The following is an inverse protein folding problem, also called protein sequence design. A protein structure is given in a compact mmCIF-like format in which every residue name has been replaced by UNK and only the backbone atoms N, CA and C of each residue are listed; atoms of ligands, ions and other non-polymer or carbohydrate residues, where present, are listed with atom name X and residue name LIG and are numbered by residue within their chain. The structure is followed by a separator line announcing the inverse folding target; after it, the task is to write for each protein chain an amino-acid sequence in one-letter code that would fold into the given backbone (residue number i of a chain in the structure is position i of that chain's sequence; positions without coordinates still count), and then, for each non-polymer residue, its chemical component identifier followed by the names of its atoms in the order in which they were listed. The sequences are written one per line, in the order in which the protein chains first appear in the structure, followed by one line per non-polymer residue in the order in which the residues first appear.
data_IF_149285602716
#
_entry.id   IF_149285602716
#
_cell.length_a   1.000
_cell.length_b   1.000
_cell.length_c   1.000
_cell.angle_alpha   90.00
_cell.angle_beta   90.00
_cell.angle_gamma   90.00
#
_symmetry.space_group_name_H-M   'P 1'
#
loop_
_entity.id
_entity.type
_entity.pdbx_description
1 polymer ?
#
# COMPACT_ATOMS: atom_id res chain seq x y z
N UNK A 1 -13.64 -4.80 -4.53
CA UNK A 1 -14.08 -3.98 -3.87
C UNK A 1 -14.90 -4.00 -2.76
N UNK A 2 -14.23 -3.42 -1.48
CA UNK A 2 -14.48 -3.41 -0.13
C UNK A 2 -16.06 -2.97 0.07
N UNK A 3 -16.73 -4.03 1.11
CA UNK A 3 -17.94 -3.75 0.89
C UNK A 3 -17.92 -2.67 2.60
N UNK A 4 -18.34 -1.86 2.62
CA UNK A 4 -17.54 -0.20 3.15
C UNK A 4 -19.13 -0.58 4.32
N UNK A 5 -19.77 -0.79 4.16
CA UNK A 5 -21.17 -0.78 5.15
C UNK A 5 -21.22 -2.18 6.26
N UNK A 6 -20.40 -3.56 5.62
CA UNK A 6 -20.22 -4.92 5.84
C UNK A 6 -18.90 -4.44 6.88
N UNK A 7 -18.00 -4.02 6.52
CA UNK A 7 -16.76 -3.32 7.24
C UNK A 7 -17.38 -2.67 8.60
N UNK A 8 -18.20 -1.84 8.61
CA UNK A 8 -18.37 -0.98 9.49
C UNK A 8 -19.66 -1.70 10.34
N UNK A 9 -20.36 -2.38 10.48
CA UNK A 9 -20.84 -3.94 11.06
C UNK A 9 -19.95 -4.31 11.36
N UNK A 10 -19.09 -5.20 10.80
CA UNK A 10 -18.13 -6.40 11.60
C UNK A 10 -17.36 -5.70 12.79
N UNK A 11 -17.06 -4.12 12.35
CA UNK A 11 -15.98 -3.52 13.39
C UNK A 11 -16.82 -3.20 14.76
N UNK A 12 -17.98 -2.62 14.52
CA UNK A 12 -18.96 -2.48 15.73
C UNK A 12 -19.05 -3.43 16.25
N UNK A 13 -19.36 -4.34 15.93
CA UNK A 13 -20.08 -5.98 16.45
C UNK A 13 -18.48 -6.50 17.64
N UNK A 14 -17.60 -6.46 16.66
CA UNK A 14 -16.21 -6.60 17.82
C UNK A 14 -16.01 -5.89 18.85
N UNK A 15 -16.26 -4.66 18.52
CA UNK A 15 -15.58 -3.59 19.65
C UNK A 15 -17.11 -3.56 20.61
N UNK A 16 -17.84 -4.15 20.07
CA UNK A 16 -19.26 -3.86 21.34
C UNK A 16 -19.06 -4.86 22.60
N UNK A 17 -18.30 -6.10 21.78
CA UNK A 17 -18.07 -7.47 22.60
C UNK A 17 -16.87 -6.81 23.77
N UNK A 18 -16.07 -5.93 23.19
CA UNK A 18 -14.82 -5.30 24.13
C UNK A 18 -15.08 -4.22 24.16
N UNK A 19 -16.45 -3.52 25.28
CA UNK A 19 -16.18 -1.98 25.04
C UNK A 19 -14.95 -1.37 26.02
N UNK A 20 -14.73 -0.18 25.75
CA UNK A 20 -13.37 0.89 25.95
C UNK A 20 -13.87 1.17 27.78
N UNK A 21 -12.99 0.56 28.51
CA UNK A 21 -13.79 1.16 29.63
C UNK A 21 -12.65 1.81 30.65
N UNK A 22 -12.66 3.22 29.33
CA UNK A 22 -12.36 4.35 30.56
C UNK A 22 -10.73 4.75 30.52
N UNK A 23 -10.14 4.65 31.57
CA UNK A 23 -8.93 5.52 32.21
C UNK A 23 -8.18 4.27 32.03
N UNK A 24 -7.09 4.09 31.03
CA UNK A 24 -6.08 3.03 31.04
C UNK A 24 -4.86 2.87 32.46
N UNK A 25 -4.77 2.28 33.10
CA UNK A 25 -3.90 2.07 34.19
C UNK A 25 -2.26 1.91 34.21
N UNK A 26 -1.84 1.33 33.15
CA UNK A 26 -0.35 1.34 32.71
C UNK A 26 0.01 1.09 31.16
N UNK A 27 1.29 0.97 30.93
CA UNK A 27 1.57 1.07 29.40
C UNK A 27 0.89 -0.72 28.71
N UNK A 28 0.99 -1.55 29.58
CA UNK A 28 0.69 -2.81 29.16
C UNK A 28 -1.05 -2.64 29.03
N UNK A 29 -1.82 -2.02 29.59
CA UNK A 29 -3.16 -1.80 29.23
C UNK A 29 -3.07 -1.03 27.67
N UNK A 30 -2.14 -0.32 27.42
CA UNK A 30 -2.59 0.68 26.45
C UNK A 30 -1.68 -0.06 25.49
N UNK A 31 -1.15 -1.02 25.37
CA UNK A 31 -0.69 -2.25 24.49
C UNK A 31 -1.75 -3.11 23.93
N UNK A 32 -2.31 -3.46 24.83
CA UNK A 32 -3.45 -4.66 24.80
C UNK A 32 -4.55 -3.91 23.90
N UNK A 33 -5.29 -2.74 24.20
CA UNK A 33 -6.05 -2.02 23.43
C UNK A 33 -6.00 -2.07 22.18
N UNK A 34 -4.22 -0.81 21.40
CA UNK A 34 -4.22 -1.02 20.46
C UNK A 34 -4.16 -2.34 19.86
N UNK A 35 -3.73 -3.22 20.19
CA UNK A 35 -3.56 -4.74 19.95
C UNK A 35 -5.19 -5.30 19.30
N UNK A 36 -5.86 -5.33 20.63
CA UNK A 36 -7.42 -5.10 20.25
C UNK A 36 -7.91 -4.13 19.17
N UNK A 37 -7.48 -3.22 19.37
CA UNK A 37 -8.00 -2.20 18.10
C UNK A 37 -7.49 -2.21 16.58
N UNK A 38 -6.18 -2.90 16.71
CA UNK A 38 -5.60 -3.25 15.26
C UNK A 38 -6.34 -4.58 14.59
N UNK A 39 -6.02 -5.68 15.54
CA UNK A 39 -6.82 -6.63 14.89
C UNK A 39 -8.01 -6.80 14.59
N UNK A 40 -9.21 -6.26 15.34
CA UNK A 40 -10.17 -6.12 15.41
C UNK A 40 -10.66 -4.82 13.87
N UNK A 41 -9.84 -4.22 13.64
CA UNK A 41 -9.86 -3.10 12.26
C UNK A 41 -9.42 -4.56 10.87
N UNK A 42 -8.47 -5.22 11.03
CA UNK A 42 -7.63 -6.09 10.27
C UNK A 42 -8.69 -6.93 9.95
N UNK A 43 -9.59 -8.12 11.41
CA UNK A 43 -10.27 -8.76 10.92
C UNK A 43 -11.51 -8.60 10.20
N UNK A 44 -11.84 -7.35 10.39
CA UNK A 44 -13.61 -6.90 10.01
C UNK A 44 -12.99 -6.64 8.52
N UNK A 45 -11.77 -5.77 8.28
CA UNK A 45 -11.37 -5.66 6.45
C UNK A 45 -11.23 -6.69 6.07
N UNK A 46 -10.69 -7.70 6.25
CA UNK A 46 -10.68 -9.05 5.70
C UNK A 46 -11.64 -9.91 5.15
N UNK A 47 -12.71 -9.90 6.71
CA UNK A 47 -14.23 -10.10 6.26
C UNK A 47 -14.98 -9.62 4.93
N UNK A 48 -15.17 -8.52 5.10
CA UNK A 48 -15.58 -7.43 4.41
C UNK A 48 -14.84 -7.54 2.80
N UNK A 49 -13.97 -7.83 2.89
CA UNK A 49 -12.96 -7.99 1.16
C UNK A 49 -11.93 -8.64 1.17
N UNK A 50 -13.13 -10.23 1.10
CA UNK A 50 -12.35 -11.40 0.85
C UNK A 50 -11.74 -11.29 -0.20
N UNK A 51 -10.33 -12.24 -0.54
CA UNK A 51 -9.93 -12.26 -1.88
C UNK A 51 -10.09 -12.44 -2.90
N UNK A 52 -10.54 -12.45 -4.11
CA UNK A 52 -11.39 -12.99 -5.22
C UNK A 52 -10.55 -12.60 -6.24
N UNK A 53 -9.80 -13.99 -6.86
CA UNK A 53 -9.71 -13.84 -7.89
C UNK A 53 -9.96 -13.65 -8.99
N UNK A 54 -9.84 -12.03 -10.14
CA UNK A 54 -10.59 -11.88 -10.88
C UNK A 54 -10.36 -13.10 -12.31
N UNK A 55 -11.42 -13.41 -11.98
CA UNK A 55 -12.22 -14.40 -13.20
C UNK A 55 -11.81 -13.24 -14.23
N UNK A 56 -10.93 -12.76 -15.35
CA UNK A 56 -11.22 -12.27 -16.56
C UNK A 56 -11.14 -13.57 -17.51
N UNK A 57 -11.89 -13.24 -18.48
CA UNK A 57 -12.25 -14.58 -19.67
C UNK A 57 -11.28 -14.44 -20.03
N UNK A 58 -9.85 -13.30 -19.97
CA UNK A 58 -8.69 -13.62 -21.16
C UNK A 58 -7.16 -12.85 -19.95
N UNK A 59 -6.06 -13.88 -20.02
CA UNK A 59 -5.45 -13.52 -18.94
C UNK A 59 -4.80 -11.65 -20.07
N UNK A 60 -5.09 -11.55 -20.64
CA UNK A 60 -4.26 -10.47 -21.46
C UNK A 60 -5.25 -9.89 -22.23
N UNK A 61 -5.05 -8.45 -22.06
CA UNK A 61 -6.06 -7.17 -22.27
C UNK A 61 -6.22 -6.93 -23.99
N UNK A 62 -5.51 -7.21 -24.33
CA UNK A 62 -5.18 -7.91 -26.08
C UNK A 62 -5.88 -8.64 -26.83
N UNK A 63 -6.43 -9.69 -25.67
CA UNK A 63 -6.91 -11.04 -26.32
C UNK A 63 -8.17 -10.82 -26.29
N UNK A 64 -8.77 -11.82 -27.71
CA UNK A 64 -10.01 -11.50 -27.92
C UNK A 64 -10.62 -12.53 -28.61
N UNK A 65 -11.96 -12.98 -28.62
CA UNK A 65 -12.96 -13.84 -29.46
C UNK A 65 -12.05 -13.86 -31.29
N UNK A 66 -11.80 -12.96 -31.50
CA UNK A 66 -11.36 -12.61 -33.11
C UNK A 66 -10.19 -13.34 -33.27
N UNK A 67 -9.05 -13.08 -32.47
CA UNK A 67 -8.12 -13.87 -32.31
C UNK A 67 -7.74 -15.51 -31.86
N UNK A 68 -8.96 -15.89 -31.05
CA UNK A 68 -9.56 -17.26 -30.89
C UNK A 68 -9.97 -18.09 -32.65
N UNK A 69 -10.64 -17.05 -33.57
CA UNK A 69 -11.68 -17.94 -34.67
C UNK A 69 -10.19 -18.19 -35.43
N UNK A 70 -9.46 -16.95 -35.46
CA UNK A 70 -7.80 -17.08 -35.95
C UNK A 70 -7.13 -17.83 -35.93
N UNK A 71 -7.46 -18.56 -34.57
CA UNK A 71 -6.31 -19.58 -33.96
C UNK A 71 -6.67 -21.39 -34.49
N UNK A 72 -7.97 -21.29 -34.33
CA UNK A 72 -8.80 -22.57 -34.59
C UNK A 72 -8.79 -22.82 -36.06
N UNK A 73 -8.82 -21.59 -36.75
CA UNK A 73 -9.33 -21.34 -38.19
C UNK A 73 -7.70 -22.03 -39.13
N UNK A 74 -6.57 -21.27 -38.11
CA UNK A 74 -5.29 -22.07 -38.11
C UNK A 74 -5.09 -23.71 -38.12
N UNK A 75 -4.77 -23.92 -36.97
CA UNK A 75 -5.33 -25.35 -36.68
C UNK A 75 -6.08 -26.08 -37.84
N UNK A 76 -7.14 -25.80 -38.21
CA UNK A 76 -7.58 -26.39 -39.27
C UNK A 76 -6.60 -26.48 -40.82
N UNK A 77 -6.21 -25.04 -40.76
CA UNK A 77 -5.34 -25.19 -42.25
C UNK A 77 -3.86 -26.05 -42.23
N UNK A 78 -3.64 -26.41 -40.96
CA UNK A 78 -2.41 -26.76 -40.57
C UNK A 78 -2.24 -28.41 -40.49
N UNK A 79 -3.78 -28.64 -39.73
CA UNK A 79 -4.18 -30.10 -40.20
C UNK A 79 -4.55 -30.44 -41.84
N UNK A 80 -5.38 -29.66 -42.37
CA UNK A 80 -5.68 -29.53 -43.66
C UNK A 80 -3.96 -29.73 -44.91
N UNK A 81 -3.44 -28.97 -44.23
CA UNK A 81 -1.84 -28.74 -45.00
C UNK A 81 -0.98 -30.15 -44.83
N UNK A 82 -1.09 -30.90 -43.48
CA UNK A 82 -0.34 -31.97 -43.29
C UNK A 82 -0.96 -32.95 -43.60
N UNK A 83 -2.40 -33.12 -43.96
CA UNK A 83 -2.95 -34.51 -44.47
C UNK A 83 -2.62 -34.24 -46.03
N UNK A 84 -2.79 -33.34 -46.64
CA UNK A 84 -2.89 -33.05 -48.18
C UNK A 84 -1.40 -33.19 -48.40
N UNK A 85 -0.28 -32.98 -48.00
CA UNK A 85 0.96 -32.49 -48.27
C UNK A 85 0.93 -31.32 -49.56
N UNK A 86 -0.13 -30.74 -50.06
CA UNK A 86 -0.04 -30.15 -51.05
C UNK A 86 0.36 -28.79 -50.51
N UNK A 87 1.30 -27.95 -51.90
CA UNK A 87 1.80 -26.93 -51.98
C UNK A 87 1.03 -26.18 -51.36
N UNK A 88 -0.23 -26.09 -52.22
CA UNK A 88 -1.53 -24.49 -52.06
C UNK A 88 -1.60 -24.62 -50.57
N UNK A 89 -1.85 -25.83 -50.10
CA UNK A 89 -2.35 -25.97 -48.93
C UNK A 89 -1.73 -25.33 -47.43
N UNK A 90 -0.33 -25.99 -47.75
CA UNK A 90 0.56 -24.78 -47.37
C UNK A 90 0.85 -23.23 -47.53
N UNK A 91 0.99 -22.90 -49.02
CA UNK A 91 0.46 -21.62 -48.95
C UNK A 91 -0.42 -21.09 -48.23
N UNK A 92 -1.71 -21.16 -47.86
CA UNK A 92 -2.69 -20.68 -47.58
C UNK A 92 -2.60 -20.92 -45.94
N UNK A 93 -2.31 -21.83 -45.51
CA UNK A 93 -1.94 -21.80 -43.83
C UNK A 93 -0.48 -21.00 -43.51
N UNK A 94 0.59 -20.67 -44.47
CA UNK A 94 1.43 -19.54 -44.25
C UNK A 94 1.16 -18.23 -44.34
N UNK A 95 0.15 -18.16 -44.99
CA UNK A 95 -0.51 -16.63 -45.58
C UNK A 95 -1.36 -16.55 -44.09
N UNK A 96 -2.00 -17.45 -44.03
CA UNK A 96 -2.99 -16.87 -42.72
C UNK A 96 -2.20 -17.00 -41.09
N UNK A 97 -1.37 -17.57 -41.18
CA UNK A 97 0.06 -17.46 -39.92
C UNK A 97 0.10 -15.92 -40.30
N UNK A 98 0.55 -15.80 -41.21
CA UNK A 98 1.43 -14.16 -41.29
C UNK A 98 -0.03 -13.24 -41.15
N UNK A 99 -0.92 -13.36 -41.19
CA UNK A 99 -1.93 -12.63 -40.61
C UNK A 99 -2.32 -12.69 -39.43
N UNK A 100 -2.04 -13.88 -38.39
CA UNK A 100 -2.73 -13.79 -37.96
C UNK A 100 -1.69 -13.40 -36.41
N UNK A 101 0.13 -13.47 -37.14
CA UNK A 101 0.98 -12.64 -36.83
C UNK A 101 0.81 -11.28 -36.33
N UNK A 102 0.37 -10.42 -37.59
CA UNK A 102 -0.05 -9.29 -37.77
C UNK A 102 -0.93 -8.83 -36.65
N UNK A 103 -1.81 -9.04 -36.71
CA UNK A 103 -3.16 -8.83 -35.66
C UNK A 103 -2.56 -9.19 -34.31
N UNK A 104 -1.84 -9.83 -34.34
CA UNK A 104 -1.50 -9.78 -32.11
C UNK A 104 -0.67 -8.92 -32.31
N UNK A 105 0.51 -8.64 -33.08
CA UNK A 105 1.61 -7.20 -32.85
C UNK A 105 0.50 -5.81 -32.65
N UNK A 106 -0.94 -6.17 -33.89
CA UNK A 106 -1.53 -5.11 -33.92
C UNK A 106 -1.88 -4.55 -32.28
N UNK A 107 -2.90 -5.78 -32.20
CA UNK A 107 -3.56 -5.45 -30.65
C UNK A 107 -2.85 -5.18 -29.41
N UNK A 108 -1.44 -6.10 -29.31
CA UNK A 108 -0.69 -5.40 -28.48
C UNK A 108 -0.02 -4.60 -28.15
N UNK A 109 -0.16 -3.93 -29.17
CA UNK A 109 0.36 -2.30 -29.50
C UNK A 109 -0.78 -1.23 -29.15
N UNK A 110 -2.47 -1.39 -29.54
CA UNK A 110 -3.33 -0.94 -29.43
C UNK A 110 -3.58 -1.14 -27.88
N UNK A 111 -3.79 -2.57 -27.20
CA UNK A 111 -3.69 -2.40 -25.85
C UNK A 111 -2.78 -1.75 -25.25
N UNK A 112 -1.46 -1.59 -25.62
CA UNK A 112 -0.53 -0.73 -24.37
C UNK A 112 -0.84 0.80 -24.88
N UNK A 113 -1.53 1.06 -25.82
CA UNK A 113 -1.43 2.64 -26.01
C UNK A 113 -2.91 3.04 -25.22
N UNK A 114 -3.87 2.36 -25.50
CA UNK A 114 -4.79 2.77 -24.77
C UNK A 114 -4.67 2.42 -22.80
N UNK A 115 -3.84 1.24 -22.52
CA UNK A 115 -3.63 1.45 -21.17
C UNK A 115 -3.02 2.70 -20.61
N UNK A 116 -1.67 3.10 -21.61
CA UNK A 116 -1.33 4.15 -21.50
C UNK A 116 -2.02 5.67 -21.54
N UNK A 117 -2.83 5.68 -22.56
CA UNK A 117 -3.93 6.98 -22.80
C UNK A 117 -5.04 7.28 -21.86
N UNK A 118 -4.90 6.03 -20.82
CA UNK A 118 -5.62 5.68 -19.51
C UNK A 118 -5.14 6.35 -18.66
N UNK A 119 -4.09 6.65 -18.28
CA UNK A 119 -3.34 7.03 -17.26
C UNK A 119 -3.44 8.72 -16.53
N UNK A 120 -4.42 8.70 -15.70
CA UNK A 120 -4.20 9.89 -15.64
C UNK A 120 -4.17 10.63 -14.10
N UNK A 121 -3.56 9.53 -13.75
CA UNK A 121 -3.14 9.87 -11.68
C UNK A 121 -1.30 9.41 -11.71
N UNK A 122 -0.49 10.32 -11.08
CA UNK A 122 0.65 10.42 -10.68
C UNK A 122 1.34 9.16 -9.91
N UNK A 123 0.16 8.15 -9.29
CA UNK A 123 0.71 7.09 -9.02
C UNK A 123 0.27 5.54 -10.06
N UNK A 124 -0.36 5.89 -10.83
CA UNK A 124 -0.45 4.86 -11.84
C UNK A 124 0.48 5.18 -12.98
N UNK A 125 1.49 6.28 -13.11
CA UNK A 125 2.83 6.69 -13.72
C UNK A 125 3.76 6.48 -13.16
N UNK A 126 3.74 6.67 -11.56
CA UNK A 126 4.86 5.68 -10.82
C UNK A 126 5.02 4.28 -10.99
N UNK A 127 4.40 3.66 -11.23
CA UNK A 127 4.06 2.10 -11.07
C UNK A 127 4.33 1.72 -12.40
N UNK A 128 4.19 2.33 -13.86
CA UNK A 128 5.16 2.10 -14.68
C UNK A 128 6.13 2.48 -15.12
N UNK A 129 6.76 3.63 -14.56
CA UNK A 129 7.99 4.02 -14.18
C UNK A 129 8.48 2.78 -13.60
N UNK A 130 8.42 2.72 -12.46
CA UNK A 130 9.12 1.19 -11.73
C UNK A 130 8.91 0.21 -12.63
N UNK A 131 8.09 -0.09 -13.94
CA UNK A 131 8.19 -1.91 -14.32
C UNK A 131 8.98 -1.27 -16.01
N UNK A 132 9.42 -0.28 -15.89
CA UNK A 132 9.66 0.05 -16.92
C UNK A 132 11.22 0.00 -16.75
N UNK A 133 11.56 1.40 -15.68
CA UNK A 133 13.22 1.18 -15.23
C UNK A 133 13.56 -0.02 -14.43
N UNK A 134 13.82 -1.06 -15.22
CA UNK A 134 15.09 -1.84 -14.90
C UNK A 134 15.56 -1.88 -13.56
N UNK A 135 15.56 -2.39 -12.53
CA UNK A 135 16.49 -2.18 -11.46
C UNK A 135 17.71 -1.26 -11.53
N UNK A 136 17.82 0.07 -11.94
CA UNK A 136 18.44 0.59 -11.20
C UNK A 136 18.22 1.35 -9.55
N UNK A 137 19.75 0.66 -9.18
CA UNK A 137 19.63 0.65 -7.80
C UNK A 137 20.09 2.27 -7.98
N UNK A 138 18.85 3.29 -7.71
CA UNK A 138 19.64 4.66 -7.57
C UNK A 138 20.25 4.54 -6.58
N UNK A 139 21.61 4.46 -6.72
CA UNK A 139 22.84 5.28 -5.55
C UNK A 139 22.11 5.89 -4.81
N UNK A 140 21.46 6.76 -4.11
CA UNK A 140 21.25 7.77 -3.64
C UNK A 140 22.00 8.67 -3.49
N UNK A 141 23.86 7.89 -3.61
CA UNK A 141 24.92 8.53 -3.80
C UNK A 141 25.10 10.05 -4.90
N UNK A 142 24.47 10.73 -4.96
CA UNK A 142 24.90 12.06 -5.95
C UNK A 142 24.50 13.27 -5.32
N UNK A 143 24.56 12.59 -3.99
CA UNK A 143 24.60 15.09 -3.39
C UNK A 143 26.04 15.69 -3.66
N UNK A 144 25.69 16.74 -3.97
CA UNK A 144 27.04 17.58 -4.34
C UNK A 144 27.53 18.01 -3.00
N UNK A 145 28.69 17.66 -2.54
CA UNK A 145 29.34 18.30 -1.82
C UNK A 145 29.92 19.94 -1.74
N UNK A 146 30.63 20.35 -1.14
CA UNK A 146 30.46 21.96 -1.05
C UNK A 146 32.07 22.19 -1.72
N UNK A 147 33.09 21.08 -1.55
CA UNK A 147 34.20 21.39 -2.63
C UNK A 147 33.90 21.00 -3.68
N UNK A 148 32.18 20.69 -4.31
CA UNK A 148 31.88 19.90 -6.04
C UNK A 148 32.38 18.66 -6.35
N UNK A 149 32.69 17.48 -5.27
CA UNK A 149 32.61 16.51 -5.64
C UNK A 149 30.92 15.67 -5.11
N UNK A 150 31.07 14.58 -5.61
CA UNK A 150 29.52 13.82 -5.09
C UNK A 150 29.86 12.85 -4.09
N UNK A 151 29.03 12.69 -3.38
CA UNK A 151 28.93 11.54 -2.39
C UNK A 151 28.93 9.93 -3.29
N UNK A 152 29.34 9.28 -2.89
CA UNK A 152 29.73 7.67 -3.39
C UNK A 152 28.61 6.85 -2.79
N UNK A 153 28.52 6.39 -1.82
CA UNK A 153 27.62 6.05 -0.91
C UNK A 153 26.85 6.25 0.37
N UNK A 154 25.36 6.02 0.83
CA UNK A 154 24.40 6.23 1.66
C UNK A 154 25.23 6.95 2.84
N UNK A 155 26.12 6.16 3.66
CA UNK A 155 27.38 7.13 4.66
C UNK A 155 27.44 7.97 4.60
N UNK A 156 28.00 8.54 3.55
CA UNK A 156 28.36 9.86 2.92
C UNK A 156 27.95 11.17 2.83
N UNK A 157 26.38 10.19 2.00
CA UNK A 157 25.17 11.11 1.63
C UNK A 157 24.43 11.20 3.16
N UNK A 158 24.21 10.54 4.13
CA UNK A 158 23.79 11.09 4.89
C UNK A 158 24.87 11.39 5.80
N UNK A 159 26.10 11.70 6.12
CA UNK A 159 27.34 12.85 6.82
C UNK A 159 26.81 14.18 6.11
N UNK A 160 26.73 14.29 4.75
CA UNK A 160 26.45 15.62 4.28
C UNK A 160 25.19 16.49 4.62
N UNK A 161 24.39 15.24 4.29
CA UNK A 161 22.71 16.07 4.81
C UNK A 161 23.36 16.58 6.30
N UNK A 162 23.43 15.49 7.33
CA UNK A 162 23.59 15.80 8.49
C UNK A 162 24.34 17.20 9.26
N UNK A 163 25.46 17.44 8.55
CA UNK A 163 26.89 18.28 8.50
C UNK A 163 25.63 20.04 7.97
N UNK A 164 25.05 19.65 6.73
CA UNK A 164 24.77 20.78 6.51
C UNK A 164 22.95 21.70 7.02
N UNK A 165 22.45 20.50 7.29
CA UNK A 165 21.17 20.66 8.24
C UNK A 165 20.91 20.64 9.81
N UNK A 166 22.24 20.16 10.42
CA UNK A 166 22.24 20.31 11.86
C UNK A 166 23.60 20.48 12.10
N UNK A 167 24.30 22.09 11.64
CA UNK A 167 26.24 21.98 12.15
C UNK A 167 26.03 22.56 13.29
N UNK A 168 27.00 21.68 13.75
CA UNK A 168 27.34 21.57 15.52
C UNK A 168 26.50 20.32 15.96
N UNK A 169 26.20 19.85 15.25
CA UNK A 169 25.68 18.28 15.71
C UNK A 169 26.95 17.45 16.24
N UNK A 170 26.79 17.41 17.58
CA UNK A 170 27.98 16.16 18.18
C UNK A 170 27.43 14.83 18.54
N UNK A 171 27.93 13.74 17.57
CA UNK A 171 27.93 12.45 18.28
C UNK A 171 27.88 11.72 19.36
N UNK A 172 26.86 12.04 20.38
CA UNK A 172 27.51 11.25 21.28
C UNK A 172 26.94 10.12 21.09
N UNK A 173 27.65 8.65 22.14
CA UNK A 173 27.45 7.50 21.91
C UNK A 173 26.07 6.91 22.57
N UNK A 174 25.22 6.62 22.21
CA UNK A 174 23.46 6.45 21.92
C UNK A 174 23.83 5.74 23.51
N UNK A 175 23.39 6.88 24.57
CA UNK A 175 22.87 6.31 25.93
C UNK A 175 22.29 5.16 25.64
N UNK A 176 22.62 4.54 27.07
CA UNK A 176 21.35 3.35 27.47
C UNK A 176 20.64 3.52 28.19
N UNK A 177 19.82 4.60 26.93
CA UNK A 177 18.06 4.82 27.68
C UNK A 177 17.67 3.47 27.99
N UNK A 178 17.05 3.04 28.93
CA UNK A 178 16.53 2.15 29.54
C UNK A 178 15.58 1.55 28.62
N UNK A 179 15.25 0.65 27.60
CA UNK A 179 14.27 0.69 26.86
C UNK A 179 12.31 1.00 27.48
N UNK A 180 12.38 0.96 28.60
CA UNK A 180 11.14 1.59 29.66
C UNK A 180 12.00 2.28 30.89
N UNK A 181 11.36 3.57 31.04
CA UNK A 181 11.72 4.01 32.09
C UNK A 181 10.40 3.89 33.02
N UNK A 182 10.41 3.48 34.26
CA UNK A 182 8.98 3.07 34.78
C UNK A 182 8.61 4.84 35.41
N UNK A 183 7.24 5.14 34.04
CA UNK A 183 6.50 6.68 34.71
C UNK A 183 5.19 5.59 35.14
N UNK A 184 4.80 6.81 36.60
CA UNK A 184 3.58 6.92 36.69
C UNK A 184 2.50 8.13 36.44
N UNK A 185 1.82 8.34 35.47
CA UNK A 185 1.17 9.87 35.49
C UNK A 185 0.67 10.21 36.72
N UNK A 186 1.02 11.49 37.33
CA UNK A 186 0.43 12.49 37.51
C UNK A 186 -1.14 12.82 37.59
N UNK A 187 -2.00 13.68 37.93
CA UNK A 187 -3.02 13.73 37.93
C UNK A 187 -3.31 15.08 36.69
N UNK A 188 -2.30 15.55 37.23
CA UNK A 188 -1.76 16.49 35.99
C UNK A 188 -0.91 16.21 35.11
N UNK A 189 -0.89 15.52 34.88
CA UNK A 189 -0.20 14.60 33.16
C UNK A 189 -1.37 14.06 32.54
N UNK A 190 -2.14 13.81 33.37
CA UNK A 190 -3.75 13.42 32.97
C UNK A 190 -4.58 14.23 32.73
N UNK A 191 -4.28 15.72 33.63
CA UNK A 191 -5.22 17.10 33.06
C UNK A 191 -4.76 17.35 31.36
N UNK A 192 -3.20 17.64 31.41
CA UNK A 192 -2.72 17.81 30.31
C UNK A 192 -3.22 16.99 29.03
N UNK A 193 -2.82 15.57 28.89
CA UNK A 193 -3.19 14.84 28.15
C UNK A 193 -4.82 15.42 27.93
N UNK A 194 -5.55 14.95 28.07
CA UNK A 194 -6.98 15.47 28.19
C UNK A 194 -7.13 16.65 27.23
N UNK A 195 -6.89 17.92 27.73
CA UNK A 195 -6.21 18.90 27.17
C UNK A 195 -5.89 18.69 25.78
N UNK A 196 -5.01 17.93 25.51
CA UNK A 196 -4.76 17.96 23.98
C UNK A 196 -5.10 16.63 23.33
N UNK A 197 -5.72 15.74 23.63
CA UNK A 197 -6.34 14.79 22.94
C UNK A 197 -8.36 14.84 23.43
N UNK A 198 -8.75 15.31 22.21
CA UNK A 198 -10.21 15.46 22.26
C UNK A 198 -10.64 14.54 20.71
N UNK A 199 -12.02 14.52 20.71
CA UNK A 199 -12.77 14.04 19.84
C UNK A 199 -12.96 14.53 18.72
N UNK A 200 -12.63 15.60 18.82
CA UNK A 200 -13.12 16.58 17.34
C UNK A 200 -11.57 16.34 16.88
N UNK A 201 -10.77 17.06 17.81
CA UNK A 201 -9.24 16.81 17.29
C UNK A 201 -8.76 15.48 16.67
N UNK A 202 -8.92 14.09 17.25
CA UNK A 202 -8.42 12.99 16.86
C UNK A 202 -9.42 12.89 15.18
N UNK A 203 -11.02 13.52 15.09
CA UNK A 203 -11.56 12.98 14.01
C UNK A 203 -10.94 13.77 12.82
N UNK A 204 -10.61 15.41 13.63
CA UNK A 204 -10.05 16.06 12.53
C UNK A 204 -8.57 15.42 11.34
N UNK A 205 -8.36 15.18 12.61
CA UNK A 205 -6.02 14.32 12.08
C UNK A 205 -6.70 13.18 11.33
N UNK A 206 -7.55 12.21 11.72
CA UNK A 206 -8.12 11.21 10.76
C UNK A 206 -8.81 11.30 9.47
N UNK A 207 -9.63 12.52 9.27
CA UNK A 207 -9.95 13.09 8.17
C UNK A 207 -8.69 13.55 7.24
N UNK A 208 -7.80 14.31 7.56
CA UNK A 208 -6.73 14.97 7.26
C UNK A 208 -5.82 14.41 5.89
N UNK A 209 -5.99 12.74 6.22
CA UNK A 209 -5.30 11.89 5.86
C UNK A 209 -5.66 11.61 4.03
N UNK A 210 -4.76 11.48 3.18
CA UNK A 210 -5.71 10.69 1.99
C UNK A 210 -5.92 9.41 2.34
N UNK A 211 -6.53 9.26 1.70
CA UNK A 211 -7.55 7.43 2.36
C UNK A 211 -6.74 6.52 1.94
N UNK A 212 -6.09 6.44 0.90
CA UNK A 212 -5.32 5.55 -0.05
C UNK A 212 -4.07 5.79 0.30
N UNK A 213 -3.18 6.42 1.20
CA UNK A 213 -1.81 6.30 1.02
C UNK A 213 -1.54 5.18 1.77
N UNK A 214 -0.51 5.01 1.47
CA UNK A 214 0.65 3.35 2.34
C UNK A 214 0.46 3.42 3.57
N UNK A 215 0.55 2.30 4.18
CA UNK A 215 0.49 1.62 5.59
C UNK A 215 1.17 2.16 6.09
N UNK A 216 1.42 2.57 7.73
CA UNK A 216 2.01 1.95 8.43
C UNK A 216 2.98 0.41 8.66
N UNK A 217 3.99 0.88 9.90
CA UNK A 217 4.49 -1.05 10.06
C UNK A 217 3.26 -2.05 10.88
N UNK A 218 1.98 -1.05 11.26
CA UNK A 218 0.63 -2.02 11.32
C UNK A 218 -0.28 -2.48 10.38
N UNK A 219 0.13 -1.94 8.84
CA UNK A 219 -0.65 -2.54 7.80
C UNK A 219 -1.90 -1.53 7.65
N UNK A 220 -2.56 -0.82 8.09
CA UNK A 220 -3.08 -0.31 8.72
C UNK A 220 -3.89 1.11 7.27
N UNK A 221 -4.42 0.96 6.33
CA UNK A 221 -4.34 2.16 5.37
C UNK A 221 -5.36 3.21 5.90
N UNK A 222 -5.44 4.61 6.19
CA UNK A 222 -5.94 5.62 6.55
C UNK A 222 -7.42 5.61 6.15
N UNK A 223 -7.69 5.03 5.02
CA UNK A 223 -9.34 4.53 4.85
C UNK A 223 -10.23 4.12 5.93
N UNK A 224 -9.11 2.68 5.97
CA UNK A 224 -9.79 1.84 7.25
C UNK A 224 -10.34 2.86 8.49
N UNK A 225 -9.35 3.78 8.87
CA UNK A 225 -9.78 4.48 10.09
C UNK A 225 -10.81 5.78 9.89
N UNK A 226 -10.94 5.87 8.76
CA UNK A 226 -12.00 7.37 8.02
C UNK A 226 -13.26 6.02 8.01
N UNK A 227 -13.04 5.04 7.61
CA UNK A 227 -14.76 4.76 7.39
C UNK A 227 -15.15 3.90 8.40
N UNK A 228 -14.27 3.29 9.84
CA UNK A 228 -14.74 2.85 10.97
C UNK A 228 -14.30 4.31 12.05
N UNK A 229 -14.58 5.31 11.64
CA UNK A 229 -13.78 6.12 12.66
C UNK A 229 -15.33 6.39 13.78
N UNK A 230 -16.56 6.80 13.37
CA UNK A 230 -17.74 6.82 14.52
C UNK A 230 -17.70 5.65 15.22
N UNK A 231 -17.08 4.55 15.09
CA UNK A 231 -17.20 3.39 15.96
C UNK A 231 -15.85 3.26 16.81
N UNK A 232 -14.83 3.36 15.99
CA UNK A 232 -12.85 3.96 16.64
C UNK A 232 -13.02 4.85 17.44
N UNK A 233 -13.59 6.19 17.04
CA UNK A 233 -12.78 7.37 17.90
C UNK A 233 -12.66 7.32 19.56
N UNK A 234 -13.49 6.65 20.25
CA UNK A 234 -13.61 6.55 21.74
C UNK A 234 -12.20 5.63 22.08
N UNK A 235 -11.73 4.76 21.16
CA UNK A 235 -10.42 3.73 21.65
C UNK A 235 -9.67 4.89 21.31
N UNK A 236 -9.54 5.40 20.07
CA UNK A 236 -7.88 6.06 19.73
C UNK A 236 -8.05 7.42 20.60
N UNK A 237 -9.19 7.95 20.74
CA UNK A 237 -9.08 9.29 22.12
C UNK A 237 -8.25 8.69 23.32
N UNK A 238 -8.99 7.42 23.73
CA UNK A 238 -8.14 6.69 24.97
C UNK A 238 -7.05 6.13 25.12
N UNK A 239 -6.67 5.73 24.12
CA UNK A 239 -4.90 5.13 23.82
C UNK A 239 -4.40 6.74 23.90
N UNK A 240 -4.61 7.95 22.83
CA UNK A 240 -3.76 8.67 22.39
C UNK A 240 -3.55 9.35 24.45
N UNK A 241 -4.81 9.69 24.87
CA UNK A 241 -4.41 10.00 26.09
C UNK A 241 -3.40 9.47 26.58
N UNK A 242 -3.81 7.76 26.87
CA UNK A 242 -2.52 6.81 27.47
C UNK A 242 -1.30 7.32 27.29
N UNK A 243 -1.27 7.31 26.16
CA UNK A 243 0.05 7.78 25.81
C UNK A 243 0.98 8.69 26.03
N UNK A 244 0.26 10.00 26.03
CA UNK A 244 0.82 10.60 26.46
C UNK A 244 0.77 11.15 27.98
N UNK A 245 0.03 10.46 28.50
CA UNK A 245 0.12 10.70 29.99
C UNK A 245 1.45 10.08 30.45
N UNK A 246 1.25 8.55 30.14
CA UNK A 246 2.70 7.92 30.44
C UNK A 246 3.36 8.02 29.97
N UNK A 247 3.82 8.90 28.74
CA UNK A 247 4.56 8.75 28.18
C UNK A 247 5.45 7.86 27.26
N UNK A 248 4.54 7.40 26.49
CA UNK A 248 4.57 6.37 26.33
C UNK A 248 3.76 5.79 24.81
N UNK A 249 5.30 4.98 23.71
CA UNK A 249 5.00 4.60 22.15
C UNK A 249 4.35 3.74 22.31
N UNK A 250 3.10 3.13 21.41
CA UNK A 250 2.83 1.84 21.68
C UNK A 250 3.80 1.31 20.45
N UNK A 251 3.87 -0.09 20.54
CA UNK A 251 5.17 -1.15 19.27
C UNK A 251 4.21 -1.22 18.18
#
# INVERSE_FOLDING_TARGET
VTDIPLYKHLLGEKLREHPFGGRLSDPVDIQDVVDLLTNSIVESFEQACPLRTAKTPYNHPWWCRALEKQKTRLGKLFNKARKSKAAADWRAYKANLRLYKKDIRRRQREAWRDFCSSIESTSSVSRLNKILTKDSYHNPASLRREDGSYTDNLTETAEVLRDAHFPGATTTPYPNWPETIPFTPTENDWAVACQVVDVARVTWAVKSFSAYKSPGLDGIIPALLQWGLDVIATYLVGIYTGCIAFRYIPK
#
